data_IF_011365330240
#
_entry.id   IF_011365330240
#
_cell.length_a   1.000
_cell.length_b   1.000
_cell.length_c   1.000
_cell.angle_alpha   90.00
_cell.angle_beta   90.00
_cell.angle_gamma   90.00
#
_symmetry.space_group_name_H-M   'P 1'
#
loop_
_entity.id
_entity.type
_entity.pdbx_description
1 polymer ?
#
# COMPACT_ATOMS: atom_id res chain seq x y z
N UNK A 1 22.71 2.63 18.67
CA UNK A 1 21.63 2.56 18.47
C UNK A 1 20.66 1.37 18.39
N UNK A 2 19.50 1.56 18.76
CA UNK A 2 18.34 0.73 19.18
C UNK A 2 17.45 0.87 17.28
N UNK A 3 17.01 -0.18 17.64
CA UNK A 3 16.43 -0.84 16.46
C UNK A 3 15.60 -0.10 16.09
N UNK A 4 14.85 0.73 16.44
CA UNK A 4 14.27 2.09 16.01
C UNK A 4 14.94 2.96 15.02
N UNK A 5 15.75 3.48 16.06
CA UNK A 5 16.71 4.37 15.24
C UNK A 5 17.40 3.68 14.05
N UNK A 6 18.10 3.10 13.91
CA UNK A 6 18.53 1.87 13.10
C UNK A 6 17.51 2.24 11.85
N UNK A 7 16.54 1.04 11.56
CA UNK A 7 15.79 1.55 11.16
C UNK A 7 15.32 2.93 10.47
N UNK A 8 15.16 3.57 11.49
CA UNK A 8 14.88 5.50 10.75
C UNK A 8 15.90 5.82 10.03
N UNK A 9 17.03 5.70 10.30
CA UNK A 9 18.19 6.42 10.00
C UNK A 9 18.35 5.73 8.21
N UNK A 10 18.20 4.53 8.12
CA UNK A 10 18.48 3.33 7.02
C UNK A 10 17.57 3.48 6.19
N UNK A 11 16.32 3.29 6.44
CA UNK A 11 15.45 3.27 5.71
C UNK A 11 14.15 4.08 5.43
N UNK A 12 14.59 4.75 4.30
CA UNK A 12 13.37 5.66 3.49
C UNK A 12 11.99 5.15 3.44
N UNK A 13 10.87 5.88 3.63
CA UNK A 13 10.06 5.98 3.94
C UNK A 13 8.81 5.44 2.30
N UNK A 14 9.93 6.27 1.43
CA UNK A 14 9.16 6.41 0.07
C UNK A 14 9.84 4.91 -0.36
N UNK A 15 11.12 4.38 -0.15
CA UNK A 15 11.24 3.11 -0.73
C UNK A 15 10.40 1.70 -0.24
N UNK A 16 10.33 2.37 0.96
CA UNK A 16 9.47 1.42 1.90
C UNK A 16 8.39 0.97 1.25
N UNK A 17 7.65 2.11 0.95
CA UNK A 17 6.11 2.20 0.42
C UNK A 17 6.09 2.03 -1.51
N UNK A 18 7.19 1.90 -1.56
CA UNK A 18 7.16 1.08 -2.92
C UNK A 18 7.51 -0.21 -2.84
N UNK A 19 8.51 -0.76 -2.18
CA UNK A 19 8.24 -2.14 -1.76
C UNK A 19 7.18 -2.65 -1.54
N UNK A 20 6.54 -2.26 -0.64
CA UNK A 20 4.79 -2.75 0.15
C UNK A 20 3.87 -2.57 -1.21
N UNK A 21 4.19 -2.24 -2.24
CA UNK A 21 3.01 -2.36 -3.07
C UNK A 21 2.22 -0.54 -3.43
N UNK A 22 2.68 0.28 -2.67
CA UNK A 22 2.48 1.51 -2.41
C UNK A 22 2.42 2.53 -3.71
N UNK A 23 2.00 2.99 -5.12
CA UNK A 23 2.74 3.46 -5.97
C UNK A 23 2.45 4.86 -5.81
N UNK A 24 3.74 5.35 -5.12
CA UNK A 24 4.38 6.65 -5.38
C UNK A 24 4.78 7.48 -6.50
N UNK A 25 4.06 8.19 -6.65
CA UNK A 25 4.25 9.21 -8.05
C UNK A 25 5.67 10.12 -7.94
N UNK A 26 5.89 11.09 -9.04
CA UNK A 26 6.94 11.56 -9.01
C UNK A 26 6.90 12.64 -8.06
N UNK A 27 6.00 13.07 -7.92
CA UNK A 27 5.38 14.36 -6.79
C UNK A 27 5.67 13.59 -5.25
N UNK A 28 5.28 12.96 -4.99
CA UNK A 28 5.25 11.87 -3.56
C UNK A 28 4.29 11.97 -3.10
N UNK A 29 2.82 11.39 -4.14
CA UNK A 29 1.67 10.98 -3.77
C UNK A 29 1.23 9.80 -4.37
N UNK A 30 0.58 9.36 -3.39
CA UNK A 30 0.39 8.13 -3.89
C UNK A 30 -1.61 7.65 -3.06
N UNK A 31 -2.17 6.93 -3.73
CA UNK A 31 -3.56 6.21 -3.18
C UNK A 31 -3.08 5.63 -1.39
N UNK A 32 -4.16 6.07 -0.82
CA UNK A 32 -3.51 6.21 0.23
C UNK A 32 -4.27 4.42 0.89
N UNK A 33 -3.85 3.65 1.25
CA UNK A 33 -3.89 2.17 1.64
C UNK A 33 -4.82 2.52 2.46
N UNK A 34 -5.13 2.77 3.65
CA UNK A 34 -5.84 3.39 5.08
C UNK A 34 -7.44 3.44 4.84
N UNK A 35 -7.79 4.15 3.72
CA UNK A 35 -8.98 4.21 2.97
C UNK A 35 -9.27 3.96 2.01
N UNK A 36 -10.93 4.03 1.53
CA UNK A 36 -11.03 3.84 0.06
C UNK A 36 -11.03 4.92 -0.50
N UNK A 37 -9.29 5.15 -1.39
CA UNK A 37 -9.22 6.40 -1.67
C UNK A 37 -9.43 6.16 -3.48
N UNK A 38 -9.31 7.28 -4.39
CA UNK A 38 -9.88 7.31 -5.68
C UNK A 38 -8.23 8.47 -6.33
N UNK A 39 -7.97 9.39 -5.54
CA UNK A 39 -7.38 10.39 -6.05
C UNK A 39 -6.28 10.68 -4.89
N UNK A 40 -5.11 10.84 -5.34
CA UNK A 40 -3.58 10.73 -4.95
C UNK A 40 -4.15 11.44 -3.53
N UNK A 41 -4.31 11.29 -2.32
CA UNK A 41 -4.20 11.83 -0.80
C UNK A 41 -2.97 11.76 -0.24
N UNK A 42 -2.09 10.62 -0.35
CA UNK A 42 -1.59 10.32 0.57
C UNK A 42 -0.20 11.23 0.27
N UNK A 43 0.38 11.89 0.88
CA UNK A 43 2.03 12.38 0.89
C UNK A 43 2.96 10.86 1.47
N UNK A 44 4.33 10.58 1.07
CA UNK A 44 4.71 9.70 1.43
C UNK A 44 6.60 10.86 0.91
N UNK A 45 6.89 11.25 1.93
CA UNK A 45 8.13 12.05 2.04
C UNK A 45 9.57 10.91 2.61
N UNK A 46 10.12 11.40 2.65
CA UNK A 46 11.88 10.45 2.32
C UNK A 46 11.43 9.61 4.13
N UNK A 47 10.98 10.52 5.07
CA UNK A 47 11.08 10.49 6.26
C UNK A 47 9.50 10.06 7.26
N UNK A 48 8.45 10.83 6.59
CA UNK A 48 7.43 10.67 7.38
C UNK A 48 6.20 10.61 6.04
N UNK A 49 4.85 10.04 6.71
CA UNK A 49 4.01 10.00 5.12
C UNK A 49 2.66 10.98 6.17
N UNK A 50 1.77 11.42 5.14
CA UNK A 50 0.95 12.12 5.66
C UNK A 50 -0.45 11.93 4.69
N UNK A 51 -1.64 11.66 4.99
CA UNK A 51 -2.54 11.68 4.23
C UNK A 51 -3.77 12.86 4.42
N UNK A 52 -3.89 13.51 3.39
CA UNK A 52 -4.65 14.66 3.64
C UNK A 52 -6.30 14.10 3.94
N UNK A 53 -6.81 12.93 3.78
CA UNK A 53 -8.48 12.78 3.11
C UNK A 53 -8.77 12.35 5.16
N UNK A 54 -7.48 11.15 5.13
CA UNK A 54 -7.73 10.62 6.40
C UNK A 54 -7.16 10.75 7.42
N UNK A 55 -6.17 11.99 7.38
CA UNK A 55 -4.88 11.95 8.33
C UNK A 55 -4.10 11.14 9.30
N UNK A 56 -4.41 9.64 8.48
CA UNK A 56 -3.18 9.38 8.61
C UNK A 56 -1.73 9.37 8.57
N UNK A 57 -0.55 9.32 9.36
CA UNK A 57 0.64 10.59 9.31
C UNK A 57 1.41 9.42 10.18
N UNK A 58 2.58 9.60 10.22
CA UNK A 58 3.71 8.98 11.29
C UNK A 58 5.02 8.82 10.30
N UNK A 59 5.88 8.05 10.72
CA UNK A 59 7.37 7.99 10.19
C UNK A 59 7.58 6.28 9.33
N UNK A 60 8.41 5.97 8.93
CA UNK A 60 8.48 4.30 8.03
C UNK A 60 7.58 3.80 8.86
N UNK A 61 8.26 3.46 10.17
CA UNK A 61 7.90 2.41 11.07
C UNK A 61 6.39 2.05 11.41
N UNK A 62 5.64 3.33 11.66
CA UNK A 62 4.18 3.50 11.60
C UNK A 62 3.23 2.93 10.04
N UNK A 63 4.18 3.52 9.18
CA UNK A 63 4.05 3.11 7.82
C UNK A 63 3.61 1.50 7.93
N UNK A 64 4.67 0.87 7.92
CA UNK A 64 4.44 -0.54 7.94
C UNK A 64 3.66 -1.13 8.91
N UNK A 65 3.59 -0.82 10.33
CA UNK A 65 2.87 -1.05 11.65
C UNK A 65 1.08 -0.85 10.69
N UNK A 66 0.81 -0.02 10.12
CA UNK A 66 -0.37 0.31 9.52
C UNK A 66 -1.06 -0.38 8.27
N UNK A 67 0.44 -1.01 8.07
CA UNK A 67 0.27 -1.56 6.60
C UNK A 67 0.04 -2.72 6.70
N UNK A 68 0.46 -3.14 7.63
CA UNK A 68 0.18 -4.70 8.11
C UNK A 68 -0.53 -5.35 9.31
N UNK A 69 -0.87 -3.90 9.95
CA UNK A 69 -1.47 -4.52 11.33
C UNK A 69 -0.65 -4.85 12.68
N UNK A 70 0.58 -4.59 12.34
CA UNK A 70 1.89 -5.07 13.79
C UNK A 70 2.17 -4.33 14.73
N UNK A 71 2.81 -4.44 15.65
CA UNK A 71 3.14 -3.79 16.58
C UNK A 71 4.12 -2.68 15.66
N UNK A 72 4.48 -1.99 16.61
CA UNK A 72 5.44 -0.70 15.74
C UNK A 72 7.09 -1.56 15.97
N UNK A 73 7.15 -2.53 17.06
CA UNK A 73 8.50 -3.17 17.25
C UNK A 73 8.50 -4.56 16.39
N UNK A 74 7.51 -5.12 15.85
CA UNK A 74 7.78 -6.37 15.08
C UNK A 74 7.38 -5.47 13.57
N UNK A 75 6.76 -4.27 13.11
CA UNK A 75 6.97 -3.80 12.05
C UNK A 75 8.74 -3.18 11.91
N UNK A 76 9.50 -2.52 12.98
CA UNK A 76 10.54 -2.25 13.09
C UNK A 76 11.30 -3.76 12.39
N UNK A 77 10.87 -4.63 13.51
CA UNK A 77 12.07 -5.78 12.53
C UNK A 77 11.96 -6.62 11.14
N UNK A 78 10.76 -6.35 10.64
CA UNK A 78 10.08 -5.81 9.50
C UNK A 78 11.12 -5.91 8.25
N UNK A 79 11.04 -4.23 9.21
CA UNK A 79 11.64 -3.56 7.91
C UNK A 79 13.36 -3.59 7.62
N UNK A 80 13.28 -3.72 9.21
CA UNK A 80 15.25 -4.43 9.23
C UNK A 80 15.40 -5.57 8.39
N UNK A 81 14.42 -6.84 8.41
CA UNK A 81 14.75 -7.71 7.75
C UNK A 81 14.52 -6.99 5.93
N UNK A 82 13.55 -6.81 5.54
CA UNK A 82 13.05 -6.43 4.10
C UNK A 82 14.85 -5.42 3.43
N UNK A 83 14.94 -4.97 4.56
CA UNK A 83 15.75 -3.94 3.81
C UNK A 83 17.63 -4.28 4.26
N UNK A 84 17.64 -5.81 4.74
CA UNK A 84 19.01 -6.28 5.00
C UNK A 84 20.03 -5.84 6.54
N UNK A 85 19.27 -4.69 7.30
CA UNK A 85 19.65 -4.26 8.09
C UNK A 85 20.30 -5.13 9.33
N UNK A 86 20.45 -5.88 9.41
CA UNK A 86 20.85 -7.72 10.08
C UNK A 86 19.98 -7.43 11.59
N UNK A 87 19.10 -7.79 11.70
CA UNK A 87 18.21 -8.24 12.82
C UNK A 87 18.61 -9.22 13.72
N UNK A 88 18.53 -8.95 14.82
CA UNK A 88 19.47 -9.69 15.65
C UNK A 88 18.71 -11.10 16.19
N UNK A 89 18.00 -11.39 15.53
CA UNK A 89 16.78 -12.19 15.43
C UNK A 89 15.57 -12.51 14.37
N UNK A 90 15.46 -13.53 13.87
CA UNK A 90 14.66 -13.68 12.90
C UNK A 90 12.79 -13.57 13.18
N UNK A 91 12.04 -13.04 12.31
CA UNK A 91 10.45 -12.95 12.88
C UNK A 91 9.97 -13.93 13.02
N UNK A 92 9.06 -13.87 14.13
CA UNK A 92 8.46 -15.26 14.56
C UNK A 92 7.58 -15.38 13.56
N UNK A 93 7.38 -16.78 13.24
CA UNK A 93 6.11 -17.54 12.16
C UNK A 93 5.48 -17.42 12.08
N UNK A 94 4.56 -17.20 12.98
CA UNK A 94 3.09 -16.34 13.19
C UNK A 94 2.97 -15.11 12.93
N UNK A 95 3.73 -14.59 12.49
CA UNK A 95 3.84 -13.18 12.19
C UNK A 95 4.17 -13.27 10.52
N UNK A 96 5.01 -14.27 9.95
CA UNK A 96 5.63 -14.46 8.60
C UNK A 96 4.43 -15.30 8.09
N UNK A 97 3.17 -15.74 8.84
CA UNK A 97 2.01 -16.44 8.28
C UNK A 97 1.04 -14.82 7.90
N UNK A 98 0.83 -14.46 9.16
CA UNK A 98 0.19 -12.93 8.89
C UNK A 98 0.19 -12.60 7.81
N UNK A 99 1.75 -12.13 7.57
CA UNK A 99 1.78 -11.54 6.54
C UNK A 99 1.66 -11.83 4.92
N UNK A 100 1.78 -13.69 4.96
CA UNK A 100 1.64 -13.80 3.80
C UNK A 100 0.02 -14.05 3.71
N UNK A 101 -0.86 -14.01 3.98
CA UNK A 101 -2.52 -12.93 4.01
C UNK A 101 -2.67 -12.19 4.16
N UNK A 102 -2.98 -11.85 2.99
CA UNK A 102 -3.45 -10.54 2.52
C UNK A 102 -4.28 -10.76 3.22
N UNK A 103 -4.76 -9.14 3.92
CA UNK A 103 -5.54 -8.53 4.47
C UNK A 103 -6.94 -8.43 4.02
N UNK A 104 -8.34 -9.18 4.35
CA UNK A 104 -9.51 -8.86 3.75
C UNK A 104 -10.03 -7.62 3.42
N UNK A 105 -9.55 -6.67 3.47
CA UNK A 105 -9.21 -5.33 2.73
C UNK A 105 -8.44 -5.36 2.06
N UNK A 106 -7.16 -5.90 2.05
CA UNK A 106 -6.44 -5.95 0.40
C UNK A 106 -7.26 -6.62 -0.56
N UNK A 107 -7.74 -7.91 -0.22
CA UNK A 107 -8.29 -8.83 -1.20
C UNK A 107 -9.55 -8.24 -1.41
N UNK A 108 -10.13 -7.24 -1.32
CA UNK A 108 -11.78 -6.45 -1.21
C UNK A 108 -11.34 -5.75 -1.92
N UNK A 109 -10.06 -4.87 -2.11
CA UNK A 109 -9.94 -3.67 -3.02
C UNK A 109 -8.90 -4.38 -4.35
N UNK A 110 -8.32 -5.79 -4.28
CA UNK A 110 -7.90 -5.77 -5.83
C UNK A 110 -9.32 -6.20 -6.17
N UNK A 111 -10.10 -6.74 -5.86
CA UNK A 111 -11.59 -7.62 -6.57
C UNK A 111 -12.39 -6.45 -7.05
N UNK A 112 -12.51 -5.41 -6.24
CA UNK A 112 -13.09 -4.23 -6.62
C UNK A 112 -12.55 -3.70 -7.82
N UNK A 113 -10.92 -3.23 -7.68
CA UNK A 113 -10.52 -2.80 -9.02
C UNK A 113 -10.31 -3.97 -10.13
N UNK A 114 -10.57 -5.21 -10.05
CA UNK A 114 -10.33 -6.26 -10.77
C UNK A 114 -11.95 -5.91 -11.61
N UNK A 115 -12.82 -5.99 -10.94
CA UNK A 115 -14.53 -5.64 -11.16
C UNK A 115 -14.67 -4.41 -12.16
N UNK A 116 -14.24 -3.50 -11.22
CA UNK A 116 -14.40 -1.95 -11.90
C UNK A 116 -13.37 -1.89 -13.36
N UNK A 117 -12.18 -2.84 -13.36
CA UNK A 117 -11.85 -2.78 -14.73
C UNK A 117 -12.66 -3.62 -15.96
N UNK A 118 -13.04 -4.91 -15.72
CA UNK A 118 -14.02 -5.97 -16.06
C UNK A 118 -15.22 -5.06 -16.55
N UNK A 119 -15.98 -4.55 -15.49
CA UNK A 119 -16.93 -3.78 -15.90
C UNK A 119 -16.98 -2.33 -16.74
N UNK A 120 -15.64 -1.66 -17.27
CA UNK A 120 -15.76 -0.57 -17.90
C UNK A 120 -15.00 -1.10 -19.23
N UNK A 121 -14.41 -2.46 -19.65
CA UNK A 121 -14.16 -2.86 -20.75
C UNK A 121 -15.74 -3.35 -20.93
N UNK A 122 -16.50 -4.60 -20.51
CA UNK A 122 -18.10 -4.43 -21.05
C UNK A 122 -18.57 -3.47 -21.24
N UNK A 123 -18.75 -2.28 -20.98
CA UNK A 123 -19.59 -0.71 -21.08
C UNK A 123 -18.59 -0.47 -22.49
N UNK A 124 -17.83 -0.24 -22.68
CA UNK A 124 -16.88 -0.07 -23.91
C UNK A 124 -17.71 -0.84 -24.86
N UNK A 125 -17.49 -1.87 -24.95
CA UNK A 125 -17.99 -3.30 -25.51
C UNK A 125 -19.55 -2.74 -25.88
N UNK A 126 -20.30 -2.81 -25.10
CA UNK A 126 -21.69 -2.68 -25.36
C UNK A 126 -22.24 -1.43 -26.22
N UNK A 127 -21.17 -0.17 -25.69
CA UNK A 127 -21.44 1.03 -26.72
C UNK A 127 -20.99 0.80 -27.89
N UNK A 128 -19.71 0.63 -28.25
CA UNK A 128 -19.51 -0.02 -29.94
C UNK A 128 -20.50 -0.92 -30.33
N UNK A 129 -20.96 -2.11 -29.71
CA UNK A 129 -22.21 -2.85 -30.64
C UNK A 129 -23.35 -1.97 -30.45
N UNK A 130 -23.86 -1.16 -29.56
CA UNK A 130 -24.84 -0.13 -29.77
C UNK A 130 -24.98 0.70 -31.24
N UNK A 131 -23.81 1.48 -31.16
CA UNK A 131 -23.18 2.56 -32.30
C UNK A 131 -23.49 1.56 -33.48
N UNK A 132 -22.30 0.35 -33.59
CA UNK A 132 -22.83 -0.24 -35.17
C UNK A 132 -23.93 -1.46 -34.70
N UNK A 133 -24.95 -1.71 -34.52
CA UNK A 133 -26.36 -2.46 -34.51
C UNK A 133 -27.95 -1.88 -33.97
N UNK A 134 -27.12 -0.48 -33.62
CA UNK A 134 -28.45 0.35 -33.43
C UNK A 134 -29.05 0.54 -34.61
N UNK A 135 -30.67 0.27 -34.75
CA UNK A 135 -31.33 0.07 -36.02
C UNK A 135 -31.29 2.05 -35.96
N UNK A 136 -31.12 1.92 -37.79
CA UNK A 136 -31.69 3.69 -37.85
C UNK A 136 -32.59 4.16 -38.29
N UNK A 137 -33.12 4.51 -37.60
CA UNK A 137 -34.70 5.15 -37.75
C UNK A 137 -34.48 6.18 -38.44
#
# INVERSE_FOLDING_TARGET
>A
MNLFETVKTAVNAREAAQLYGVAVNRCGMALCPFHNDHHPSLLVADDHYHCFACGAHGDVIDLAANLFGLSLYDAARKLAADFHLAPDKPLPESICQKLKQKTKAQQLREDERLCCSVLGQYRRTLEEWRLQYAPQT
#
